data_IF_853960801796
#
_entry.id   IF_853960801796
#
_cell.length_a   1.000
_cell.length_b   1.000
_cell.length_c   1.000
_cell.angle_alpha   90.00
_cell.angle_beta   90.00
_cell.angle_gamma   90.00
#
_symmetry.space_group_name_H-M   'P 1'
#
loop_
_entity.id
_entity.type
_entity.pdbx_description
1 polymer ?
#
# COMPACT_ATOMS: atom_id res chain seq x y z
N UNK A 1 24.48 3.97 10.00
CA UNK A 1 25.43 2.74 9.66
C UNK A 1 24.26 2.05 10.45
N UNK A 2 24.10 0.67 9.83
CA UNK A 2 23.18 -0.80 10.67
C UNK A 2 23.55 -1.36 11.30
N UNK A 3 22.52 -1.74 11.93
CA UNK A 3 22.66 -2.14 13.51
C UNK A 3 24.23 -3.41 13.29
N UNK A 4 23.98 -3.75 12.40
CA UNK A 4 26.36 -4.89 12.36
C UNK A 4 26.83 -4.13 12.10
N UNK A 5 27.13 -2.63 12.34
CA UNK A 5 27.95 -1.47 12.26
C UNK A 5 28.59 -1.65 11.12
N UNK A 6 27.56 -2.04 9.98
CA UNK A 6 27.89 -1.99 7.90
C UNK A 6 27.52 -0.32 7.78
N UNK A 7 27.83 -0.37 6.61
CA UNK A 7 28.08 1.30 5.86
C UNK A 7 26.67 0.56 4.98
N UNK A 8 25.72 1.03 4.56
CA UNK A 8 24.41 0.89 3.35
C UNK A 8 25.67 0.34 2.38
N UNK A 9 26.55 1.46 1.87
CA UNK A 9 26.99 0.66 0.73
C UNK A 9 27.81 -0.72 0.54
N UNK A 10 28.75 -0.63 1.69
CA UNK A 10 29.27 -2.12 1.75
C UNK A 10 28.10 -3.19 2.37
N UNK A 11 27.16 -2.93 3.10
CA UNK A 11 26.16 -4.23 2.82
C UNK A 11 25.32 -4.15 1.58
N UNK A 12 24.93 -3.61 0.97
CA UNK A 12 24.37 -3.69 -0.32
C UNK A 12 25.34 -4.56 -1.45
N UNK A 13 26.51 -4.52 -1.12
CA UNK A 13 27.81 -5.20 -1.93
C UNK A 13 27.32 -6.81 -1.39
N UNK A 14 27.59 -6.70 -0.39
CA UNK A 14 27.85 -7.80 0.32
C UNK A 14 26.68 -8.81 0.04
N UNK A 15 24.76 -8.27 -0.18
CA UNK A 15 23.93 -8.91 -0.52
C UNK A 15 24.12 -8.78 -2.18
N UNK A 16 24.62 -8.31 -2.64
CA UNK A 16 24.34 -8.37 -4.34
C UNK A 16 23.48 -7.13 -4.66
N UNK A 17 23.15 -6.38 -3.64
CA UNK A 17 21.78 -5.01 -4.03
C UNK A 17 22.38 -3.71 -4.64
N UNK A 18 21.66 -3.34 -5.35
CA UNK A 18 21.77 -1.65 -5.25
C UNK A 18 21.36 -0.87 -3.86
N UNK A 19 22.51 0.05 -3.65
CA UNK A 19 22.37 0.69 -2.52
C UNK A 19 21.25 1.59 -2.53
N UNK A 20 20.54 2.07 -3.64
CA UNK A 20 19.31 2.01 -3.74
C UNK A 20 17.98 1.98 -2.73
N UNK A 21 18.12 0.39 -3.41
CA UNK A 21 17.55 -0.19 -3.20
C UNK A 21 17.47 -0.75 -1.18
N UNK A 22 18.06 -0.94 -1.05
CA UNK A 22 19.07 -1.32 0.12
C UNK A 22 18.60 0.17 1.17
N UNK A 23 18.85 0.94 0.67
CA UNK A 23 18.75 2.19 1.45
C UNK A 23 16.85 2.63 1.75
N UNK A 24 15.97 2.13 0.34
CA UNK A 24 14.72 1.97 0.67
C UNK A 24 14.24 0.68 1.67
N UNK A 25 14.58 0.08 1.65
CA UNK A 25 14.10 -1.39 2.70
C UNK A 25 14.33 -0.62 4.19
N UNK A 26 15.71 -0.22 4.52
CA UNK A 26 16.20 0.56 5.96
C UNK A 26 15.03 1.49 6.11
N UNK A 27 14.40 2.61 5.09
CA UNK A 27 13.76 3.59 5.37
C UNK A 27 12.42 3.04 5.85
N UNK A 28 11.90 1.92 5.02
CA UNK A 28 10.72 1.29 5.32
C UNK A 28 10.46 0.86 6.70
N UNK A 29 11.34 -0.32 6.93
CA UNK A 29 11.76 -0.95 8.51
C UNK A 29 11.80 0.26 9.44
N UNK A 30 12.71 1.29 9.13
CA UNK A 30 12.48 2.44 10.60
C UNK A 30 10.82 2.98 10.51
N UNK A 31 10.18 3.14 9.31
CA UNK A 31 8.77 3.50 9.62
C UNK A 31 7.65 2.25 10.05
N UNK A 32 8.42 0.93 9.81
CA UNK A 32 7.63 -0.05 9.98
C UNK A 32 7.59 -0.09 12.06
N UNK A 33 8.79 0.24 12.22
CA UNK A 33 9.24 0.26 13.49
C UNK A 33 8.85 1.66 14.38
N UNK A 34 7.88 2.72 13.80
CA UNK A 34 7.53 3.43 14.48
C UNK A 34 8.46 4.75 13.73
N UNK A 35 9.85 4.78 13.36
CA UNK A 35 10.79 6.22 13.14
C UNK A 35 10.08 6.65 12.11
N UNK A 36 9.41 6.28 11.16
CA UNK A 36 9.01 7.26 9.72
C UNK A 36 8.43 8.68 10.24
N UNK A 37 8.36 9.46 9.02
CA UNK A 37 8.39 10.36 8.96
C UNK A 37 7.03 10.69 8.97
N UNK A 38 6.29 11.72 9.43
CA UNK A 38 4.92 12.09 9.45
C UNK A 38 4.48 11.71 8.16
N UNK A 39 3.19 11.05 8.21
CA UNK A 39 2.66 10.80 6.89
C UNK A 39 2.99 9.22 6.34
N UNK A 40 3.95 8.61 6.84
CA UNK A 40 4.77 7.92 6.21
C UNK A 40 3.95 6.38 6.70
N UNK A 41 3.35 5.58 5.92
CA UNK A 41 2.81 4.09 5.96
C UNK A 41 4.00 3.12 6.31
N UNK A 42 2.99 2.37 7.59
CA UNK A 42 3.96 1.15 7.26
C UNK A 42 3.27 0.40 6.31
N UNK A 43 4.55 -0.90 5.95
CA UNK A 43 3.90 -1.27 5.13
C UNK A 43 2.55 -2.53 5.25
N UNK A 44 2.07 -2.76 6.80
CA UNK A 44 0.63 -3.19 6.74
C UNK A 44 -0.59 -2.17 6.57
N UNK A 45 -0.09 -0.81 7.00
CA UNK A 45 -1.40 -0.13 7.22
C UNK A 45 -1.28 0.35 5.06
N UNK A 46 -0.46 0.46 4.53
CA UNK A 46 -0.07 0.39 2.64
C UNK A 46 -0.93 -0.50 2.38
N UNK A 47 -0.74 -2.10 2.42
CA UNK A 47 -1.49 -2.94 2.28
C UNK A 47 -2.74 -2.57 2.71
N UNK A 48 -3.28 -2.44 3.72
CA UNK A 48 -4.61 -2.30 4.14
C UNK A 48 -5.16 -0.90 3.18
N UNK A 49 -4.66 0.13 3.32
CA UNK A 49 -4.92 1.01 2.33
C UNK A 49 -5.97 0.44 0.97
N UNK A 50 -4.51 -0.33 0.37
CA UNK A 50 -4.78 -0.98 -0.95
C UNK A 50 -5.87 -1.77 -0.91
N UNK A 51 -6.18 -2.84 -0.11
CA UNK A 51 -6.96 -3.35 0.09
C UNK A 51 -8.69 -2.73 -0.03
N UNK A 52 -8.60 -1.91 0.96
CA UNK A 52 -9.66 -1.19 1.23
C UNK A 52 -10.26 -0.22 0.03
N UNK A 53 -9.21 0.58 -0.40
CA UNK A 53 -9.18 1.02 -1.86
C UNK A 53 -10.14 -0.20 -3.04
N UNK A 54 -9.17 -1.39 -2.91
CA UNK A 54 -10.17 -2.44 -4.13
C UNK A 54 -11.28 -2.58 -3.90
N UNK A 55 -11.91 -2.71 -2.72
CA UNK A 55 -12.92 -2.99 -2.15
C UNK A 55 -14.10 -1.96 -2.35
N UNK A 56 -13.62 -0.99 -1.93
CA UNK A 56 -14.32 0.27 -2.08
C UNK A 56 -14.88 0.71 -3.81
N UNK A 57 -13.80 0.67 -4.71
CA UNK A 57 -13.99 0.70 -5.85
C UNK A 57 -15.02 -0.70 -6.58
N UNK A 58 -14.89 -1.75 -5.64
CA UNK A 58 -16.15 -3.30 -6.24
C UNK A 58 -17.51 -2.73 -5.92
N UNK A 59 -17.38 -2.04 -4.19
CA UNK A 59 -18.57 -1.77 -3.45
C UNK A 59 -20.28 -0.98 -4.42
N UNK A 60 -18.67 0.16 -4.94
CA UNK A 60 -18.99 1.05 -5.76
C UNK A 60 -19.90 0.67 -7.32
N UNK A 61 -19.00 -0.21 -8.06
CA UNK A 61 -19.57 -0.68 -9.09
C UNK A 61 -21.16 -1.36 -8.83
N UNK A 62 -20.95 -1.87 -7.42
CA UNK A 62 -22.00 -3.17 -7.55
C UNK A 62 -23.00 -2.38 -7.16
N UNK A 63 -23.45 -0.98 -6.06
CA UNK A 63 -24.44 -0.48 -6.53
C UNK A 63 -25.05 0.50 -7.51
N UNK A 64 -23.81 0.89 -8.43
CA UNK A 64 -24.31 1.87 -9.73
C UNK A 64 -25.41 0.72 -10.50
N UNK A 65 -24.27 -0.83 -10.52
CA UNK A 65 -25.06 -2.17 -10.87
C UNK A 65 -26.72 -2.33 -10.18
N UNK A 66 -26.86 -2.24 -9.10
CA UNK A 66 -27.99 -2.44 -8.82
C UNK A 66 -29.02 -1.23 -8.59
N UNK A 67 -28.63 0.11 -8.79
CA UNK A 67 -29.38 1.16 -9.09
C UNK A 67 -29.73 1.13 -10.44
N UNK A 68 -29.11 1.00 -11.49
CA UNK A 68 -29.38 0.60 -13.04
C UNK A 68 -30.44 -0.80 -12.79
N UNK A 69 -30.63 -1.38 -12.66
CA UNK A 69 -31.64 -2.41 -12.22
C UNK A 69 -32.67 -1.94 -11.81
N UNK A 70 -32.77 -1.44 -10.87
CA UNK A 70 -33.94 -0.82 -9.98
C UNK A 70 -34.89 0.18 -10.59
N UNK A 71 -33.70 1.31 -11.64
CA UNK A 71 -34.49 2.01 -12.55
C UNK A 71 -34.90 1.49 -13.60
N UNK A 72 -34.08 0.50 -14.30
CA UNK A 72 -35.12 -0.23 -15.24
C UNK A 72 -36.55 -1.16 -15.02
N UNK A 73 -36.03 -1.61 -13.97
CA UNK A 73 -37.52 -2.33 -13.40
C UNK A 73 -38.63 -1.25 -12.96
N UNK A 74 -37.93 0.08 -12.48
CA UNK A 74 -39.25 0.67 -11.97
C UNK A 74 -39.95 1.35 -13.48
N UNK A 75 -39.29 1.27 -14.67
CA UNK A 75 -40.09 2.07 -15.89
C UNK A 75 -40.96 0.85 -16.59
N UNK A 76 -40.01 -0.22 -16.57
CA UNK A 76 -41.11 -1.30 -17.02
C UNK A 76 -42.39 -1.43 -16.66
N UNK A 77 -42.32 -1.21 -14.89
CA UNK A 77 -43.55 -1.36 -14.23
C UNK A 77 -44.68 -0.70 -14.52
N UNK A 78 -44.21 0.91 -15.78
CA UNK A 78 -45.32 2.17 -15.27
C UNK A 78 -46.07 1.63 -16.79
#
# INVERSE_FOLDING_TARGET
MLEEGKTIPQAARDLDLTESALRLWVEQTKTDRGGGRPGALTTVEREELSRLRKENRELRMEREILKNAAAFFAKEMK
#
